data_IF_508281218172
#
_entry.id   IF_508281218172
#
_cell.length_a   1.000
_cell.length_b   1.000
_cell.length_c   1.000
_cell.angle_alpha   90.00
_cell.angle_beta   90.00
_cell.angle_gamma   90.00
#
_symmetry.space_group_name_H-M   'P 1'
#
loop_
_entity.id
_entity.type
_entity.pdbx_description
1 polymer ?
#
# COMPACT_ATOMS: atom_id res chain seq x y z
N UNK A 1 23.46 -17.78 -3.90
CA UNK A 1 23.09 -16.76 -3.20
C UNK A 1 21.94 -15.91 -2.38
N UNK A 2 21.71 -15.88 -1.68
CA UNK A 2 20.26 -16.01 -0.95
C UNK A 2 19.52 -14.91 -1.39
N UNK A 3 18.74 -14.52 -2.71
CA UNK A 3 18.05 -13.94 -2.32
C UNK A 3 17.43 -13.18 -1.59
N UNK A 4 18.07 -11.70 -1.15
CA UNK A 4 17.64 -10.93 -0.17
C UNK A 4 15.65 -10.92 -0.24
N UNK A 5 15.06 -11.60 0.63
CA UNK A 5 13.35 -11.50 0.06
C UNK A 5 13.11 -9.67 1.03
N UNK A 6 12.20 -9.13 0.47
CA UNK A 6 11.89 -7.93 1.26
C UNK A 6 10.51 -8.55 2.16
N UNK A 7 9.48 -9.17 1.71
CA UNK A 7 8.70 -9.91 2.24
C UNK A 7 8.40 -11.54 1.53
N UNK A 8 7.92 -12.36 2.11
CA UNK A 8 7.81 -13.57 1.96
C UNK A 8 6.11 -13.96 2.79
N UNK A 9 5.51 -14.70 1.87
CA UNK A 9 4.24 -15.14 2.44
C UNK A 9 4.33 -16.70 2.12
N UNK A 10 3.88 -17.35 3.01
CA UNK A 10 4.34 -19.01 2.98
C UNK A 10 2.91 -19.62 3.37
N UNK A 11 1.90 -20.17 2.70
CA UNK A 11 0.75 -20.91 2.83
C UNK A 11 -0.26 -20.24 3.41
N UNK A 12 -0.07 -19.21 3.07
CA UNK A 12 -1.50 -18.40 3.91
C UNK A 12 -2.80 -18.76 3.48
N UNK A 13 -3.24 -18.88 4.39
CA UNK A 13 -4.75 -19.57 4.23
C UNK A 13 -5.63 -18.53 5.98
N UNK A 14 -6.50 -18.02 5.10
CA UNK A 14 -7.92 -17.29 5.60
C UNK A 14 -9.43 -17.43 5.24
N UNK A 15 -10.18 -17.53 6.33
CA UNK A 15 -11.73 -18.20 5.97
C UNK A 15 -12.35 -17.41 6.84
N UNK A 16 -13.59 -16.95 6.46
CA UNK A 16 -14.75 -16.19 6.97
C UNK A 16 -15.74 -17.39 7.26
N UNK A 17 -16.21 -17.54 8.64
CA UNK A 17 -17.06 -18.29 8.08
C UNK A 17 -16.69 -19.72 7.48
N UNK A 18 -17.80 -20.31 6.41
CA UNK A 18 -17.78 -21.07 5.98
C UNK A 18 -16.93 -20.75 4.72
N UNK A 19 -16.59 -19.66 3.77
CA UNK A 19 -16.10 -19.00 3.04
C UNK A 19 -14.15 -19.20 3.00
N UNK A 20 -13.99 -19.61 2.08
CA UNK A 20 -11.95 -20.03 2.56
C UNK A 20 -11.53 -18.51 1.39
N UNK A 21 -11.59 -17.22 1.82
CA UNK A 21 -10.71 -16.12 1.08
C UNK A 21 -9.43 -16.17 0.65
N UNK A 22 -8.44 -16.87 1.42
CA UNK A 22 -7.31 -17.69 0.75
C UNK A 22 -7.55 -18.80 1.32
N UNK A 23 -6.25 -19.25 -0.09
CA UNK A 23 -6.28 -20.86 0.53
C UNK A 23 -4.68 -21.66 -0.10
N UNK A 24 -3.90 -21.33 1.05
CA UNK A 24 -2.41 -21.71 0.70
C UNK A 24 -1.32 -20.70 -0.37
N UNK A 25 -1.85 -19.35 -0.19
CA UNK A 25 -1.08 -18.40 -0.88
C UNK A 25 0.11 -18.00 -0.53
N UNK A 26 1.40 -18.40 -1.26
CA UNK A 26 2.54 -18.36 -1.22
C UNK A 26 3.59 -17.31 -2.55
N UNK A 27 4.21 -16.45 -2.04
CA UNK A 27 4.93 -15.31 -3.14
C UNK A 27 6.21 -14.84 -2.19
N UNK A 28 6.86 -14.14 -3.05
CA UNK A 28 7.57 -13.48 -2.45
C UNK A 28 7.44 -11.97 -2.90
N UNK A 29 8.22 -10.46 -2.17
CA UNK A 29 8.56 -9.69 -2.95
C UNK A 29 9.82 -9.30 -2.35
N UNK A 30 10.59 -8.91 -3.51
CA UNK A 30 11.99 -8.86 -3.68
C UNK A 30 12.43 -6.57 -2.99
N UNK A 31 13.33 -6.61 -2.64
CA UNK A 31 13.63 -5.80 -2.16
C UNK A 31 13.64 -4.71 -3.83
N UNK A 32 12.88 -3.27 -3.43
CA UNK A 32 13.01 -2.19 -4.25
C UNK A 32 12.23 -2.84 -5.98
N UNK A 33 11.48 -3.51 -5.85
CA UNK A 33 10.33 -4.00 -7.06
C UNK A 33 9.27 -3.61 -7.13
N UNK A 34 8.45 -3.58 -7.99
CA UNK A 34 7.03 -3.23 -8.08
C UNK A 34 6.12 -4.62 -8.71
N UNK A 35 5.55 -5.45 -7.37
CA UNK A 35 4.70 -6.46 -7.28
C UNK A 35 3.41 -5.70 -7.84
N UNK A 36 3.10 -6.36 -8.87
CA UNK A 36 1.09 -6.19 -9.12
C UNK A 36 0.41 -7.97 -8.48
N UNK A 37 -0.70 -7.50 -7.71
CA UNK A 37 -1.30 -8.64 -7.07
C UNK A 37 -3.07 -8.70 -7.92
N UNK A 38 -3.31 -9.04 -9.26
CA UNK A 38 -4.11 -9.36 -9.56
C UNK A 38 -5.28 -10.32 -9.76
N UNK A 39 -6.22 -10.56 -10.53
CA UNK A 39 -6.98 -11.61 -10.61
C UNK A 39 -8.94 -10.99 -10.12
N UNK A 40 -9.59 -11.78 -10.25
CA UNK A 40 -11.36 -11.31 -10.44
C UNK A 40 -11.44 -10.36 -9.39
N UNK A 41 -12.60 -10.56 -9.57
CA UNK A 41 -13.68 -9.40 -7.81
C UNK A 41 -13.76 -10.94 -7.25
N UNK A 42 -13.19 -10.46 -5.52
CA UNK A 42 -13.60 -11.90 -4.68
C UNK A 42 -12.54 -12.72 -4.93
N UNK A 43 -11.35 -12.75 -5.58
CA UNK A 43 -10.07 -13.61 -5.53
C UNK A 43 -9.37 -13.70 -4.23
N UNK A 44 -9.59 -12.92 -3.37
CA UNK A 44 -9.02 -12.48 -2.29
C UNK A 44 -7.93 -11.87 -2.10
N UNK A 45 -7.68 -10.52 -3.14
CA UNK A 45 -6.34 -9.74 -3.26
C UNK A 45 -6.63 -8.82 -2.05
N UNK A 46 -7.51 -8.47 -1.60
CA UNK A 46 -7.71 -6.75 -0.30
C UNK A 46 -7.88 -8.00 0.76
N UNK A 47 -7.95 -9.07 0.70
CA UNK A 47 -7.86 -9.98 2.10
C UNK A 47 -6.14 -10.58 2.20
N UNK A 48 -5.63 -11.14 1.27
CA UNK A 48 -3.99 -11.31 1.08
C UNK A 48 -3.27 -9.61 2.08
N UNK A 49 -3.93 -8.74 1.55
CA UNK A 49 -3.25 -6.93 2.21
C UNK A 49 -3.58 -7.31 3.14
N UNK A 50 -5.16 -7.22 3.61
CA UNK A 50 -5.29 -7.40 5.27
C UNK A 50 -4.46 -8.13 6.19
N UNK A 51 -3.84 -9.26 5.62
CA UNK A 51 -3.20 -10.21 6.22
C UNK A 51 -1.56 -9.75 6.29
N UNK A 52 -1.47 -9.18 5.28
CA UNK A 52 0.02 -8.45 5.23
C UNK A 52 0.19 -7.33 5.92
N UNK A 53 -0.76 -6.29 6.13
CA UNK A 53 -0.66 -5.28 7.21
C UNK A 53 -1.12 -5.84 8.41
N UNK A 54 -1.65 -6.69 8.75
CA UNK A 54 -1.96 -7.35 10.12
C UNK A 54 -3.36 -6.65 10.62
N UNK A 55 -4.34 -6.18 9.67
CA UNK A 55 -5.75 -6.34 10.12
C UNK A 55 -6.41 -7.34 9.92
N UNK A 56 -6.16 -8.51 9.61
CA UNK A 56 -6.68 -9.99 9.51
C UNK A 56 -5.35 -10.78 9.77
N UNK A 57 -5.99 -12.06 10.53
CA UNK A 57 -4.79 -12.80 11.42
C UNK A 57 -5.28 -14.39 10.13
N UNK A 58 -4.26 -14.62 9.37
CA UNK A 58 -4.45 -15.88 8.59
C UNK A 58 -4.55 -17.29 9.88
N UNK A 59 -5.17 -18.12 9.05
CA UNK A 59 -5.56 -19.35 10.25
C UNK A 59 -4.51 -20.29 10.14
N UNK A 60 -3.98 -20.61 8.88
CA UNK A 60 -2.83 -20.70 8.73
C UNK A 60 -1.59 -20.47 7.84
N UNK A 61 -0.50 -20.65 7.82
CA UNK A 61 0.87 -19.77 7.02
C UNK A 61 1.77 -19.04 8.31
N UNK A 62 2.31 -18.43 7.12
CA UNK A 62 3.64 -17.33 7.59
C UNK A 62 3.65 -16.32 7.00
N UNK A 63 4.11 -15.57 7.71
CA UNK A 63 4.27 -13.78 6.63
C UNK A 63 5.86 -13.10 7.39
N UNK A 64 6.75 -12.68 6.67
CA UNK A 64 7.61 -12.89 7.54
C UNK A 64 8.25 -11.16 6.39
N UNK A 65 8.67 -10.13 7.19
CA UNK A 65 9.02 -9.18 6.56
C UNK A 65 10.45 -8.78 7.03
N UNK A 66 11.82 -8.55 6.26
CA UNK A 66 13.05 -8.35 6.33
C UNK A 66 13.13 -9.27 7.54
N UNK A 67 12.84 -10.75 7.47
CA UNK A 67 13.32 -11.65 8.63
C UNK A 67 12.41 -11.48 10.27
N UNK A 68 11.34 -10.55 10.09
CA UNK A 68 10.26 -10.44 10.94
C UNK A 68 9.49 -11.24 10.64
N UNK A 69 8.94 -12.21 11.71
CA UNK A 69 8.00 -12.79 11.72
C UNK A 69 6.66 -11.89 11.78
N UNK A 70 5.45 -11.72 10.98
CA UNK A 70 4.72 -10.27 11.09
C UNK A 70 3.48 -11.04 11.01
N UNK A 71 3.31 -12.06 10.89
CA UNK A 71 2.16 -13.15 10.92
C UNK A 71 0.70 -12.71 11.80
N UNK A 72 1.23 -12.51 13.03
CA UNK A 72 0.42 -12.34 14.30
C UNK A 72 0.47 -10.84 14.84
N UNK A 73 1.26 -10.03 14.26
CA UNK A 73 1.74 -8.98 14.78
C UNK A 73 0.65 -7.89 14.08
N UNK A 74 0.18 -7.01 15.46
CA UNK A 74 -1.04 -6.50 15.13
C UNK A 74 -0.51 -4.83 14.17
N UNK A 75 -1.31 -4.43 13.20
CA UNK A 75 -1.35 -3.30 12.22
C UNK A 75 -0.35 -2.25 12.89
N UNK A 76 -0.83 -1.91 13.70
CA UNK A 76 0.67 -0.32 14.62
C UNK A 76 1.82 -0.85 14.42
N UNK A 77 1.96 -2.24 14.89
CA UNK A 77 3.36 -2.64 15.24
C UNK A 77 4.45 -3.21 13.40
N UNK A 78 4.02 -3.26 12.71
CA UNK A 78 3.49 -3.94 11.28
C UNK A 78 3.87 -2.27 10.81
N UNK A 79 3.33 -1.16 10.91
CA UNK A 79 3.70 0.29 10.48
C UNK A 79 4.81 0.98 11.03
N UNK A 80 5.22 0.42 12.60
CA UNK A 80 6.45 1.10 12.99
C UNK A 80 7.55 -0.28 12.51
N UNK A 81 7.48 -1.24 11.87
CA UNK A 81 8.30 -1.78 10.90
C UNK A 81 8.81 -1.39 9.44
N UNK A 82 7.85 -0.20 9.50
CA UNK A 82 7.86 -0.03 7.58
C UNK A 82 6.98 -0.46 6.98
N UNK A 83 5.81 -1.23 7.48
CA UNK A 83 4.64 -1.35 6.21
C UNK A 83 4.00 -0.44 5.99
N UNK A 84 3.30 0.34 5.09
CA UNK A 84 2.22 1.27 4.98
C UNK A 84 1.27 0.88 4.21
N UNK A 85 0.03 0.97 4.27
CA UNK A 85 -0.83 1.23 3.16
C UNK A 85 -1.73 1.98 3.01
N UNK A 86 -2.54 2.40 1.27
CA UNK A 86 -3.04 3.56 1.09
C UNK A 86 -4.43 2.54 1.39
N UNK A 87 -5.91 2.98 1.93
CA UNK A 87 -6.77 2.42 2.77
C UNK A 87 -7.68 2.59 0.76
N UNK A 88 -8.48 1.59 0.62
CA UNK A 88 -9.62 1.44 -0.14
C UNK A 88 -10.81 2.90 0.11
N UNK A 89 -11.12 2.61 1.53
CA UNK A 89 -12.05 3.17 1.78
C UNK A 89 -11.41 4.57 2.89
N UNK A 90 -11.78 6.11 2.85
CA UNK A 90 -11.78 6.80 3.49
C UNK A 90 -10.50 6.56 4.92
N UNK A 91 -9.45 6.57 4.88
CA UNK A 91 -8.96 6.75 5.98
C UNK A 91 -8.68 8.18 6.27
N UNK A 92 -8.85 9.00 5.48
CA UNK A 92 -8.44 10.14 5.29
C UNK A 92 -9.82 11.12 6.91
N UNK A 93 -8.97 11.87 7.88
CA UNK A 93 -9.42 12.27 8.50
C UNK A 93 -10.38 14.10 7.50
N UNK A 94 -11.54 13.57 7.50
CA UNK A 94 -12.03 14.46 6.38
C UNK A 94 -12.67 16.25 7.61
N UNK A 95 -12.77 16.27 8.15
CA UNK A 95 -12.63 17.44 8.86
C UNK A 95 -11.35 18.26 9.20
N UNK A 96 -9.99 17.57 8.82
CA UNK A 96 -8.74 18.25 8.79
C UNK A 96 -8.11 18.81 7.70
N UNK A 97 -7.17 19.47 7.59
CA UNK A 97 -6.48 19.96 6.19
C UNK A 97 -5.64 18.81 5.82
N UNK A 98 -5.51 19.12 4.67
CA UNK A 98 -3.59 18.03 3.92
C UNK A 98 -2.87 18.32 4.46
N UNK A 99 -2.52 19.38 5.11
CA UNK A 99 -1.36 19.04 6.20
C UNK A 99 -1.71 18.50 7.32
N UNK A 100 -2.76 18.84 8.28
CA UNK A 100 -3.30 18.28 9.08
C UNK A 100 -2.68 16.21 8.95
N UNK A 101 -3.45 15.75 7.83
CA UNK A 101 -3.87 14.56 7.06
C UNK A 101 -2.27 14.08 7.16
N UNK A 102 -1.46 14.73 6.53
CA UNK A 102 -0.19 14.17 6.41
C UNK A 102 0.27 14.55 8.09
N UNK A 103 0.21 15.02 8.60
CA UNK A 103 1.15 15.09 10.29
C UNK A 103 0.60 14.59 11.21
N UNK A 104 -0.34 14.17 11.13
CA UNK A 104 -1.48 12.91 11.91
C UNK A 104 -0.71 11.67 10.89
N UNK A 105 -0.07 11.09 10.29
CA UNK A 105 0.44 9.85 9.99
C UNK A 105 1.92 9.88 10.57
N UNK A 106 2.77 11.05 10.88
CA UNK A 106 3.86 11.48 11.61
C UNK A 106 4.24 10.47 13.15
N UNK A 107 3.02 10.57 13.75
CA UNK A 107 2.74 10.26 15.36
C UNK A 107 3.24 8.90 15.58
N UNK A 108 3.81 8.24 14.79
CA UNK A 108 4.54 6.84 15.12
C UNK A 108 5.68 7.11 15.34
N UNK A 109 6.63 8.76 14.60
CA UNK A 109 8.00 8.42 14.51
C UNK A 109 7.87 9.52 16.05
N UNK A 110 7.03 10.05 16.54
CA UNK A 110 7.02 11.09 17.74
C UNK A 110 7.81 10.25 18.94
N UNK A 111 8.99 10.91 19.42
CA UNK A 111 8.69 10.16 20.88
C UNK A 111 8.95 11.27 21.85
N UNK A 112 8.51 12.26 21.30
CA UNK A 112 8.46 13.35 22.87
C UNK A 112 7.36 12.67 23.65
N UNK A 113 7.77 12.93 25.02
CA UNK A 113 6.69 12.28 26.28
C UNK A 113 5.48 13.60 26.42
N UNK A 114 4.50 12.49 26.78
CA UNK A 114 2.84 13.70 27.14
C UNK A 114 3.48 15.19 28.04
N UNK A 115 4.68 15.04 29.01
CA UNK A 115 5.18 16.17 29.38
C UNK A 115 6.11 17.39 28.90
N UNK A 116 6.79 16.87 27.94
CA UNK A 116 7.58 17.38 26.48
C UNK A 116 6.52 18.12 25.65
N UNK A 117 5.75 17.25 25.15
CA UNK A 117 4.53 18.16 24.45
C UNK A 117 3.92 19.10 25.06
N UNK A 118 3.67 19.25 26.80
CA UNK A 118 2.94 19.85 27.07
C UNK A 118 3.46 21.20 27.11
N UNK A 119 4.94 21.55 27.47
CA UNK A 119 5.92 22.44 27.84
C UNK A 119 6.69 23.05 26.39
N UNK A 120 5.77 22.58 25.06
CA UNK A 120 6.11 22.79 23.91
C UNK A 120 7.65 23.87 23.47
N UNK A 121 8.57 22.84 24.78
CA UNK A 121 10.34 23.49 24.77
C UNK A 121 10.89 23.11 24.53
N UNK A 122 12.14 23.03 23.66
CA UNK A 122 13.34 22.62 23.39
C UNK A 122 13.15 21.23 21.74
N UNK A 123 13.02 19.49 22.78
CA UNK A 123 12.78 18.37 22.16
C UNK A 123 11.59 18.37 21.10
N UNK A 124 10.49 18.82 21.80
CA UNK A 124 9.73 18.56 20.95
C UNK A 124 9.09 19.59 19.86
N UNK A 125 9.98 20.71 19.95
CA UNK A 125 9.73 21.91 19.32
C UNK A 125 10.56 21.66 17.78
N UNK A 126 11.79 21.04 18.08
CA UNK A 126 12.69 20.32 17.13
C UNK A 126 11.79 19.29 16.37
N UNK A 127 11.68 18.51 17.19
CA UNK A 127 10.62 17.42 16.43
C UNK A 127 9.60 17.81 15.60
N UNK A 128 8.96 18.59 16.10
CA UNK A 128 7.87 19.02 15.15
C UNK A 128 7.96 19.77 13.83
N UNK A 129 9.42 20.88 13.74
CA UNK A 129 9.57 20.96 12.92
C UNK A 129 10.32 20.01 11.42
N UNK A 130 11.13 18.66 12.33
CA UNK A 130 11.91 17.78 11.44
C UNK A 130 10.31 17.17 10.86
N UNK A 131 9.38 16.70 11.83
CA UNK A 131 8.55 16.26 10.70
C UNK A 131 7.36 16.74 9.99
N UNK A 132 7.54 17.98 10.23
CA UNK A 132 6.63 19.41 9.11
C UNK A 132 7.65 19.52 8.05
N UNK A 133 8.98 19.31 8.09
CA UNK A 133 9.78 19.19 6.74
C UNK A 133 9.27 18.37 5.76
N UNK A 134 9.18 17.06 6.55
CA UNK A 134 9.14 15.54 5.98
C UNK A 134 7.61 15.85 5.01
N UNK A 135 6.88 16.45 5.57
CA UNK A 135 5.68 17.16 5.59
C UNK A 135 5.53 17.58 3.90
N UNK A 136 6.01 19.18 4.13
CA UNK A 136 6.07 19.42 2.88
C UNK A 136 6.79 18.76 1.86
N UNK A 137 7.88 18.47 1.74
CA UNK A 137 8.84 18.01 0.96
C UNK A 137 7.23 16.28 0.06
N UNK A 138 6.43 16.03 0.80
CA UNK A 138 5.86 14.83 0.31
C UNK A 138 4.47 15.84 -0.28
N UNK A 139 4.36 16.91 0.41
CA UNK A 139 3.07 17.81 -0.30
C UNK A 139 4.07 18.61 -1.85
N UNK A 140 5.10 18.69 -1.78
CA UNK A 140 5.78 19.45 -3.13
C UNK A 140 5.53 18.37 -4.64
N UNK A 141 6.49 17.01 -3.67
CA UNK A 141 6.50 16.22 -4.13
C UNK A 141 5.32 15.13 -5.55
N UNK A 142 3.82 15.30 -4.47
CA UNK A 142 2.84 15.45 -4.86
C UNK A 142 2.27 16.55 -6.00
N UNK A 143 2.68 17.29 -5.58
CA UNK A 143 2.39 18.39 -6.21
C UNK A 143 0.80 19.19 -5.75
N UNK A 144 0.62 18.86 -4.46
CA UNK A 144 -0.52 19.29 -3.63
C UNK A 144 0.09 20.71 -2.98
N UNK A 145 0.75 21.59 -3.31
CA UNK A 145 0.60 23.04 -2.14
C UNK A 145 -0.59 23.48 -2.46
N UNK A 146 -1.24 23.99 -3.46
CA UNK A 146 -2.44 24.55 -4.07
C UNK A 146 -3.35 24.61 -3.06
N UNK A 147 -3.66 22.77 -2.28
CA UNK A 147 -4.63 22.54 -1.59
C UNK A 147 -4.08 22.35 -0.07
N UNK A 148 -2.86 22.33 0.31
CA UNK A 148 -2.23 21.91 1.73
C UNK A 148 -2.99 22.62 2.72
N UNK A 149 -3.70 23.65 2.68
CA UNK A 149 -4.25 24.34 3.66
C UNK A 149 -6.34 23.75 3.38
N UNK A 150 -6.67 23.18 2.87
CA UNK A 150 -7.83 23.05 1.88
C UNK A 150 -8.19 21.97 3.04
N UNK A 151 -9.75 21.63 3.11
CA UNK A 151 -9.99 20.32 4.19
C UNK A 151 -10.61 19.53 3.22
N UNK A 152 -9.56 18.54 3.96
CA UNK A 152 -9.78 17.10 3.06
C UNK A 152 -11.04 16.67 1.82
N UNK A 153 -12.56 16.65 3.15
CA UNK A 153 -13.61 16.43 2.67
C UNK A 153 -14.18 17.47 1.68
N UNK A 154 -14.00 18.61 1.29
CA UNK A 154 -14.10 19.52 0.55
C UNK A 154 -13.38 18.36 -1.25
N UNK A 155 -12.38 18.32 -0.79
CA UNK A 155 -11.61 17.87 -2.24
C UNK A 155 -12.13 16.96 -3.14
N UNK A 156 -11.76 17.13 -4.27
CA UNK A 156 -11.90 16.28 -5.58
C UNK A 156 -11.65 14.95 -5.20
N UNK A 157 -12.02 14.08 -5.94
CA UNK A 157 -11.64 12.48 -5.27
C UNK A 157 -10.28 12.10 -6.01
N UNK A 158 -9.76 12.46 -7.23
CA UNK A 158 -8.27 12.37 -7.44
C UNK A 158 -7.41 13.05 -6.46
N UNK A 159 -7.93 14.42 -5.90
CA UNK A 159 -6.93 14.83 -4.78
C UNK A 159 -6.67 14.45 -3.30
N UNK A 160 -8.07 13.78 -3.47
CA UNK A 160 -8.35 12.62 -2.07
C UNK A 160 -7.45 11.86 -2.19
N UNK A 161 -7.12 10.87 -3.46
CA UNK A 161 -6.04 9.96 -3.40
C UNK A 161 -4.99 10.34 -3.63
N UNK A 162 -4.32 11.58 -4.34
CA UNK A 162 -2.79 12.18 -3.78
C UNK A 162 -2.76 12.18 -2.14
N UNK A 163 -3.68 12.45 -1.70
CA UNK A 163 -3.46 12.93 -0.06
C UNK A 163 -3.56 11.63 0.60
N UNK A 164 -4.05 10.84 0.47
CA UNK A 164 -4.37 9.11 0.59
C UNK A 164 -2.30 8.75 0.34
N UNK A 165 -2.18 8.96 -0.50
CA UNK A 165 -1.14 8.15 -0.80
C UNK A 165 0.03 9.53 -0.22
N UNK A 166 0.19 10.09 -0.42
CA UNK A 166 1.09 11.46 0.88
C UNK A 166 1.44 11.12 2.26
N UNK A 167 -0.26 10.91 2.94
CA UNK A 167 -0.57 10.11 3.74
C UNK A 167 -0.05 8.75 4.39
N UNK A 168 0.29 7.37 3.40
CA UNK A 168 1.01 6.22 3.45
C UNK A 168 2.55 6.65 3.45
N UNK A 169 3.11 7.02 2.63
CA UNK A 169 4.12 8.31 2.16
C UNK A 169 5.37 8.93 3.21
N UNK A 170 3.95 9.86 4.22
CA UNK A 170 4.73 10.24 5.24
C UNK A 170 4.88 9.42 6.63
N UNK A 171 4.55 8.08 6.63
CA UNK A 171 4.99 7.10 7.55
C UNK A 171 7.25 6.53 6.69
N UNK A 172 7.33 7.39 5.63
CA UNK A 172 8.45 6.83 4.93
C UNK A 172 8.95 5.32 5.39
N UNK A 173 7.52 4.53 4.38
CA UNK A 173 8.01 2.59 4.39
C UNK A 173 8.70 2.69 3.62
N UNK A 174 9.44 1.43 3.87
CA UNK A 174 10.28 0.42 3.10
C UNK A 174 9.23 -0.47 2.21
N UNK A 175 8.11 -0.86 2.39
CA UNK A 175 7.42 -1.34 1.85
C UNK A 175 5.85 -0.84 1.72
N UNK A 176 5.38 -0.37 0.49
CA UNK A 176 4.04 0.41 0.15
C UNK A 176 2.78 -0.61 -0.19
N UNK A 177 1.82 -0.69 0.12
CA UNK A 177 1.06 -1.75 -0.13
C UNK A 177 -0.05 -0.69 -0.72
N UNK A 178 -0.60 -0.59 -1.86
CA UNK A 178 -1.52 0.36 -2.86
C UNK A 178 -2.35 -0.53 -3.09
N UNK A 179 -3.56 -0.13 -2.37
CA UNK A 179 -5.09 -1.15 -2.52
C UNK A 179 -5.66 -0.39 -3.84
N UNK A 180 -5.92 -0.10 -4.71
CA UNK A 180 -7.11 0.21 -6.11
C UNK A 180 -6.87 1.71 -5.70
N UNK A 181 -5.27 2.50 -6.04
CA UNK A 181 -5.20 3.92 -5.77
C UNK A 181 -5.16 4.58 -6.86
N UNK A 182 -6.15 4.03 -8.10
CA UNK A 182 -6.56 4.70 -9.42
C UNK A 182 -7.91 4.54 -9.10
N UNK A 183 -8.75 3.96 -8.87
CA UNK A 183 -10.09 3.62 -8.38
C UNK A 183 -10.88 5.24 -8.57
N UNK A 184 -11.81 5.13 -9.65
CA UNK A 184 -12.46 6.15 -9.39
C UNK A 184 -12.04 7.48 -10.13
N UNK A 185 -10.92 7.52 -10.98
CA UNK A 185 -10.04 8.13 -11.49
C UNK A 185 -10.39 8.39 -12.80
N UNK A 186 -10.45 9.78 -13.72
CA UNK A 186 -10.47 9.87 -14.94
C UNK A 186 -9.04 9.56 -15.49
N UNK A 187 -8.92 9.59 -16.82
CA UNK A 187 -7.54 8.95 -17.51
C UNK A 187 -6.07 10.11 -16.78
N UNK A 188 -6.40 11.21 -17.11
CA UNK A 188 -5.18 12.37 -16.61
C UNK A 188 -4.90 11.81 -15.48
N UNK A 189 -5.72 11.84 -14.15
CA UNK A 189 -5.65 11.08 -13.15
C UNK A 189 -4.58 10.34 -12.57
N UNK A 190 -4.79 9.13 -13.40
CA UNK A 190 -4.69 7.76 -13.47
C UNK A 190 -3.29 7.95 -13.81
N UNK A 191 -2.80 8.67 -14.81
CA UNK A 191 -1.54 8.78 -15.87
C UNK A 191 -0.76 9.56 -14.48
N UNK A 192 -1.11 10.50 -13.68
CA UNK A 192 -0.17 11.80 -12.66
C UNK A 192 -0.01 10.33 -11.66
N UNK A 193 -1.04 9.70 -11.26
CA UNK A 193 -1.03 8.29 -10.19
C UNK A 193 -0.21 7.20 -11.05
N UNK A 194 0.17 7.21 -11.88
CA UNK A 194 1.30 6.00 -12.17
C UNK A 194 1.96 6.65 -12.12
N UNK A 195 2.53 8.02 -12.38
CA UNK A 195 3.84 8.54 -12.46
C UNK A 195 4.50 8.86 -10.85
N UNK A 196 3.52 8.87 -10.18
CA UNK A 196 3.49 9.25 -8.30
C UNK A 196 4.10 8.07 -7.92
N UNK A 197 3.28 6.78 -8.17
CA UNK A 197 4.03 5.49 -7.94
C UNK A 197 5.38 5.22 -8.64
N UNK A 198 5.49 5.40 -9.78
CA UNK A 198 7.07 5.21 -10.26
C UNK A 198 8.01 5.93 -9.81
N UNK A 199 7.63 7.41 -9.40
CA UNK A 199 8.69 8.21 -8.89
C UNK A 199 8.72 7.38 -7.36
N UNK A 200 7.60 7.73 -6.63
CA UNK A 200 8.49 6.89 -5.46
C UNK A 200 9.04 5.82 -5.19
N UNK A 201 8.72 4.93 -6.01
CA UNK A 201 10.05 3.62 -6.83
C UNK A 201 11.23 4.29 -6.77
N UNK A 202 11.33 4.75 -7.83
CA UNK A 202 12.53 5.30 -8.32
C UNK A 202 13.69 6.14 -7.31
N UNK A 203 13.14 7.16 -7.17
CA UNK A 203 13.37 8.08 -6.24
C UNK A 203 13.51 8.19 -4.76
N UNK A 204 12.68 7.07 -3.87
CA UNK A 204 12.64 6.88 -2.74
C UNK A 204 13.32 5.31 -2.71
N UNK A 205 13.17 4.89 -3.46
CA UNK A 205 13.76 3.25 -3.60
C UNK A 205 13.33 2.04 -2.35
N UNK A 206 11.57 2.97 -2.78
CA UNK A 206 10.50 2.09 -1.92
C UNK A 206 10.19 0.96 -2.64
N UNK A 207 9.60 -0.42 -2.12
CA UNK A 207 9.10 -1.51 -2.57
C UNK A 207 7.57 -1.34 -2.33
N UNK A 208 7.16 -1.91 -3.79
CA UNK A 208 5.61 -1.50 -3.80
C UNK A 208 4.63 -3.26 -4.29
N UNK A 209 3.97 -2.75 -3.47
CA UNK A 209 2.94 -4.02 -3.74
C UNK A 209 1.53 -2.95 -4.55
N UNK A 210 0.78 -3.73 -5.26
CA UNK A 210 0.04 -2.82 -6.49
C UNK A 210 -1.46 -3.88 -6.56
N UNK A 211 -2.43 -3.38 -6.14
CA UNK A 211 -3.47 -4.23 -6.65
C UNK A 211 -4.22 -3.04 -7.28
N UNK A 212 -4.64 -3.22 -8.61
CA UNK A 212 -5.33 -2.82 -9.42
C UNK A 212 -6.21 -3.45 -10.38
N UNK A 213 -7.37 -3.16 -11.32
CA UNK A 213 -8.08 -3.64 -12.03
C UNK A 213 -7.77 -2.79 -13.49
N UNK A 214 -7.08 -1.94 -13.80
CA UNK A 214 -6.62 -1.43 -15.05
C UNK A 214 -5.06 -2.24 -15.13
N UNK A 215 -5.55 -3.15 -16.36
CA UNK A 215 -4.65 -3.98 -16.78
C UNK A 215 -3.59 -3.77 -17.35
N UNK A 216 -3.75 -2.45 -18.43
CA UNK A 216 -3.06 -1.83 -19.43
C UNK A 216 -2.00 -1.17 -18.45
N UNK A 217 -2.51 -0.31 -17.48
CA UNK A 217 -1.58 0.38 -16.72
C UNK A 217 -0.77 -0.22 -15.92
N UNK A 218 -1.37 -1.06 -15.21
CA UNK A 218 -0.64 -2.73 -14.63
C UNK A 218 0.38 -2.46 -14.78
N UNK A 219 0.41 -3.53 -16.29
CA UNK A 219 1.46 -4.11 -17.42
C UNK A 219 2.05 -2.55 -17.32
N UNK A 220 2.04 -1.99 -17.53
CA UNK A 220 3.27 -0.60 -18.02
C UNK A 220 4.03 -0.39 -16.62
N UNK A 221 3.45 -0.71 -15.18
CA UNK A 221 4.42 -0.43 -14.16
C UNK A 221 4.69 -0.90 -13.23
N UNK A 222 4.25 -2.66 -13.72
CA UNK A 222 4.55 -3.77 -12.65
C UNK A 222 6.21 -4.48 -13.55
N UNK A 223 6.87 -4.55 -12.27
CA UNK A 223 7.92 -5.63 -12.78
C UNK A 223 7.82 -6.85 -12.87
N UNK A 224 6.85 -7.32 -12.01
CA UNK A 224 6.30 -8.69 -11.57
C UNK A 224 4.81 -9.40 -11.24
N UNK A 225 4.26 -9.87 -11.68
CA UNK A 225 3.02 -10.05 -10.86
C UNK A 225 2.45 -11.62 -10.52
N UNK A 226 1.67 -11.20 -9.52
CA UNK A 226 1.27 -12.69 -8.78
C UNK A 226 -0.33 -12.41 -9.42
N UNK A 227 -1.18 -13.63 -10.23
CA UNK A 227 -2.21 -13.65 -10.12
C UNK A 227 -3.42 -14.77 -9.05
N UNK A 228 -4.38 -13.94 -8.68
CA UNK A 228 -5.13 -14.94 -7.51
C UNK A 228 -6.36 -15.14 -8.17
N UNK A 229 -7.30 -16.25 -7.95
CA UNK A 229 -8.12 -16.43 -8.36
C UNK A 229 -8.85 -17.58 -7.49
N UNK A 230 -10.01 -17.54 -6.77
CA UNK A 230 -10.99 -18.35 -5.71
C UNK A 230 -9.72 -18.32 -4.22
N UNK A 231 -9.39 -17.76 -4.34
CA UNK A 231 -7.94 -17.20 -2.98
C UNK A 231 -6.68 -18.15 -3.16
N UNK A 232 -6.79 -18.28 -4.45
CA UNK A 232 -5.33 -19.09 -4.69
C UNK A 232 -4.56 -18.74 -5.78
N UNK A 233 -3.69 -18.99 -5.45
CA UNK A 233 -2.44 -18.34 -6.78
C UNK A 233 -2.57 -18.82 -7.50
N UNK A 234 -2.78 -18.46 -8.89
CA UNK A 234 -2.96 -19.35 -10.36
C UNK A 234 -1.62 -19.11 -11.49
N UNK A 235 -0.92 -18.15 -11.26
CA UNK A 235 -0.08 -17.66 -12.04
C UNK A 235 1.02 -16.81 -11.07
N UNK A 236 2.32 -16.47 -11.59
CA UNK A 236 3.07 -15.60 -10.94
C UNK A 236 4.33 -15.43 -12.65
N UNK A 237 4.99 -14.53 -12.47
CA UNK A 237 5.60 -14.39 -13.83
C UNK A 237 5.12 -12.61 -14.28
N UNK A 238 6.67 -11.85 -15.31
CA UNK A 238 6.44 -10.66 -15.85
C UNK A 238 4.65 -10.54 -16.53
N UNK A 239 5.08 -9.51 -16.48
CA UNK A 239 3.80 -8.66 -17.34
C UNK A 239 2.83 -9.32 -18.70
N UNK A 240 4.46 -9.86 -19.08
CA UNK A 240 4.15 -10.59 -20.81
C UNK A 240 3.78 -11.74 -21.00
N UNK A 241 4.32 -12.87 -19.51
CA UNK A 241 4.28 -14.02 -19.59
C UNK A 241 2.92 -14.19 -18.75
N UNK A 242 2.25 -13.13 -17.71
CA UNK A 242 1.04 -13.26 -17.60
C UNK A 242 -0.18 -12.84 -18.44
N UNK A 243 0.28 -12.01 -19.27
CA UNK A 243 -0.87 -11.51 -20.44
C UNK A 243 -0.97 -13.24 -21.37
N UNK A 244 0.00 -13.76 -21.99
CA UNK A 244 -0.44 -14.96 -22.67
C UNK A 244 -0.79 -16.64 -21.68
N UNK A 245 -1.12 -16.16 -20.58
CA UNK A 245 -1.11 -17.47 -19.75
C UNK A 245 -2.49 -18.31 -19.35
N UNK A 246 -2.70 -19.39 -20.31
CA UNK A 246 -4.48 -19.16 -20.55
C UNK A 246 -4.75 -19.93 -19.41
N UNK A 247 -4.47 -20.00 -17.84
CA UNK A 247 -5.33 -20.00 -16.79
C UNK A 247 -5.61 -18.78 -16.68
N UNK A 248 -4.98 -17.61 -16.71
CA UNK A 248 -5.10 -15.98 -16.42
C UNK A 248 -6.43 -15.42 -17.20
N UNK A 249 -6.24 -15.77 -18.48
CA UNK A 249 -7.21 -15.70 -19.50
C UNK A 249 -8.57 -16.52 -19.06
N UNK A 250 -8.33 -17.36 -18.63
CA UNK A 250 -9.46 -18.44 -18.58
C UNK A 250 -10.35 -17.64 -17.33
N UNK A 251 -9.37 -17.28 -16.26
CA UNK A 251 -10.27 -16.59 -14.86
C UNK A 251 -10.47 -15.45 -15.23
N UNK A 252 -10.24 -14.29 -15.97
CA UNK A 252 -11.12 -13.17 -16.89
C UNK A 252 -11.79 -13.46 -17.52
N UNK A 253 -12.27 -14.41 -18.09
CA UNK A 253 -12.83 -14.70 -19.38
C UNK A 253 -14.27 -15.51 -18.90
N UNK A 254 -13.76 -16.28 -17.68
CA UNK A 254 -14.83 -16.85 -16.91
C UNK A 254 -16.06 -16.35 -16.47
N UNK A 255 -15.75 -14.72 -15.87
CA UNK A 255 -16.15 -13.85 -15.58
C UNK A 255 -17.20 -13.38 -16.50
N UNK A 256 -17.47 -13.17 -17.79
CA UNK A 256 -17.96 -12.64 -18.78
C UNK A 256 -18.95 -13.43 -19.19
N UNK A 257 -19.94 -14.54 -18.73
CA UNK A 257 -20.59 -15.24 -19.02
C UNK A 257 -21.95 -14.59 -17.93
#
# INVERSE_FOLDING_TARGET
>A
MHETRHLSARNVTLSFGGLQALNGVSFDVHPGEILAIIGPNGAGKTSLLNCINGFYRPDSGSIVFEGYEVTRTPAHKIASLGIARTFQSTALYTGLSTLDNLLAARHIHMRANMLQCLLYWGAAHREDIVHRQVVEEIIDFLEIEHIRKAVVGALPHGLRKRVELGRALALQPRLLLLDEPMTGMNQEEKEDMARFILDVHEKRGTTLVLIEHDMGLVMDIAQRMVVLDFGMKIAEGIPDEIRHNEAVIKAYLGEAV
#
